data_IF_717264949185
#
_entry.id   IF_717264949185
#
_cell.length_a   1.000
_cell.length_b   1.000
_cell.length_c   1.000
_cell.angle_alpha   90.00
_cell.angle_beta   90.00
_cell.angle_gamma   90.00
#
_symmetry.space_group_name_H-M   'P 1'
#
loop_
_entity.id
_entity.type
_entity.pdbx_description
1 polymer ?
#
# COMPACT_ATOMS: atom_id res chain seq x y z
N UNK A 1 -10.87 0.20 27.10
CA UNK A 1 -9.43 0.51 26.16
C UNK A 1 -9.29 1.91 26.20
N UNK A 2 -7.80 2.22 26.76
CA UNK A 2 -7.19 3.51 26.00
C UNK A 2 -7.02 3.75 25.51
N UNK A 3 -7.29 4.33 23.81
CA UNK A 3 -7.14 4.55 22.61
C UNK A 3 -5.78 5.26 23.27
N UNK A 4 -4.75 4.70 22.86
CA UNK A 4 -3.44 5.36 22.63
C UNK A 4 -3.54 6.65 21.63
N UNK A 5 -3.50 7.97 21.95
CA UNK A 5 -3.95 9.06 20.78
C UNK A 5 -2.50 8.76 19.83
N UNK A 6 -2.34 9.66 18.55
CA UNK A 6 -1.68 9.67 17.86
C UNK A 6 -0.48 10.48 17.87
N UNK A 7 0.94 9.93 17.80
CA UNK A 7 1.61 11.10 18.35
C UNK A 7 2.76 11.17 16.65
N UNK A 8 3.40 12.27 16.35
CA UNK A 8 3.94 12.62 15.11
C UNK A 8 5.09 11.57 14.88
N UNK A 9 5.70 10.98 14.56
CA UNK A 9 6.61 10.44 14.19
C UNK A 9 7.64 11.20 13.76
N UNK A 10 7.53 11.54 12.23
CA UNK A 10 8.45 12.42 11.27
C UNK A 10 7.32 13.77 10.77
N UNK A 11 7.86 14.71 10.69
CA UNK A 11 7.42 15.67 10.08
C UNK A 11 7.82 15.71 8.49
N UNK A 12 7.79 15.18 7.89
CA UNK A 12 8.14 14.73 6.84
C UNK A 12 7.44 15.19 5.33
N UNK A 13 6.26 16.26 5.31
CA UNK A 13 5.70 16.89 4.31
C UNK A 13 5.94 16.09 2.89
N UNK A 14 5.74 15.01 3.00
CA UNK A 14 5.70 13.82 1.81
C UNK A 14 4.52 14.72 0.51
N UNK A 15 4.79 14.26 -0.33
CA UNK A 15 3.60 15.29 -1.13
C UNK A 15 2.65 13.82 -1.29
N UNK A 16 2.88 12.63 -1.48
CA UNK A 16 1.82 11.59 -1.60
C UNK A 16 2.77 10.46 -0.83
N UNK A 17 2.28 10.54 0.54
CA UNK A 17 3.40 9.54 1.29
C UNK A 17 2.28 8.66 1.69
N UNK A 18 2.91 6.86 1.26
CA UNK A 18 2.26 5.64 1.05
C UNK A 18 2.76 4.82 1.37
N UNK A 19 2.39 3.25 1.04
CA UNK A 19 2.55 2.02 0.84
C UNK A 19 3.65 1.55 2.37
N UNK A 20 3.12 2.38 3.48
CA UNK A 20 4.02 1.47 4.78
C UNK A 20 4.37 0.03 5.08
N UNK A 21 5.32 -0.39 5.43
CA UNK A 21 5.69 -2.00 5.66
C UNK A 21 6.50 -1.87 6.91
N UNK A 22 6.60 -2.83 7.41
CA UNK A 22 7.43 -3.28 8.46
C UNK A 22 7.92 -4.87 7.72
N UNK A 23 9.42 -4.28 8.08
CA UNK A 23 10.54 -5.13 7.03
C UNK A 23 11.18 -6.11 8.21
N UNK A 24 10.08 -6.16 9.63
CA UNK A 24 10.83 -7.18 10.63
C UNK A 24 12.15 -6.28 12.05
N UNK A 25 12.63 -5.03 10.78
CA UNK A 25 13.43 -4.15 12.44
C UNK A 25 13.33 -2.90 11.39
N UNK A 26 12.85 -2.59 10.62
CA UNK A 26 12.01 -1.24 10.24
C UNK A 26 11.25 -0.88 9.23
N UNK A 27 10.84 0.18 10.03
CA UNK A 27 9.74 0.72 8.21
C UNK A 27 10.22 0.96 7.54
N UNK A 28 9.28 0.79 6.20
CA UNK A 28 10.09 1.81 5.16
C UNK A 28 8.39 2.09 4.27
N UNK A 29 8.25 3.33 3.35
CA UNK A 29 7.42 3.55 2.91
C UNK A 29 7.51 4.53 1.98
N UNK A 30 6.86 4.64 0.89
CA UNK A 30 7.20 5.20 -0.66
C UNK A 30 6.85 6.62 -0.05
N UNK A 31 7.22 8.02 -0.99
CA UNK A 31 6.32 9.22 -1.60
C UNK A 31 6.37 8.92 -3.74
N UNK A 32 5.22 8.43 -3.62
CA UNK A 32 4.36 8.15 -4.69
C UNK A 32 4.77 9.11 -5.91
N UNK A 33 4.35 10.18 -5.64
CA UNK A 33 4.70 11.24 -6.87
C UNK A 33 6.38 11.90 -7.37
N UNK A 34 7.17 11.74 -5.62
CA UNK A 34 8.67 12.10 -5.76
C UNK A 34 9.32 10.89 -6.43
N UNK A 35 9.03 9.48 -6.17
CA UNK A 35 9.23 8.19 -6.96
C UNK A 35 10.38 7.59 -5.73
N UNK A 36 10.30 7.98 -4.92
CA UNK A 36 11.23 7.56 -3.87
C UNK A 36 10.56 6.31 -2.34
N UNK A 37 11.46 5.49 -2.20
CA UNK A 37 11.41 4.91 -0.98
C UNK A 37 12.29 5.26 -0.05
N UNK A 38 11.38 5.14 1.13
CA UNK A 38 12.11 5.73 2.40
C UNK A 38 11.91 4.99 3.83
N UNK A 39 12.98 5.04 4.37
CA UNK A 39 13.28 4.06 5.78
C UNK A 39 12.73 5.56 6.19
N UNK A 40 11.80 4.40 7.29
CA UNK A 40 11.48 5.23 8.25
C UNK A 40 12.18 5.22 10.30
N UNK A 41 12.30 6.61 10.55
CA UNK A 41 13.49 6.59 11.34
C UNK A 41 12.96 5.71 12.73
N UNK A 42 14.05 5.04 13.71
CA UNK A 42 12.96 4.06 14.68
C UNK A 42 12.88 5.04 16.03
N UNK A 43 12.82 6.74 15.63
CA UNK A 43 12.61 7.58 17.10
C UNK A 43 11.90 8.91 16.37
N UNK A 44 11.30 9.94 17.27
CA UNK A 44 10.55 10.97 16.68
C UNK A 44 11.96 12.32 16.29
N UNK A 45 11.34 12.68 15.48
CA UNK A 45 12.60 13.99 14.80
C UNK A 45 13.45 13.92 13.96
N UNK A 46 13.80 12.56 14.03
CA UNK A 46 14.46 12.19 12.74
C UNK A 46 14.26 12.20 11.69
N UNK A 47 14.85 12.93 10.43
CA UNK A 47 14.35 12.66 9.14
C UNK A 47 14.46 11.43 8.77
N UNK A 48 13.55 11.19 7.26
CA UNK A 48 13.43 10.01 6.81
C UNK A 48 14.17 9.87 5.73
N UNK A 49 14.86 8.24 6.21
CA UNK A 49 16.34 8.33 5.05
C UNK A 49 15.82 7.76 3.57
N UNK A 50 16.28 8.35 2.63
CA UNK A 50 16.51 7.67 1.17
C UNK A 50 16.84 6.02 1.40
N UNK A 51 15.86 4.98 0.44
CA UNK A 51 16.90 4.21 0.23
C UNK A 51 16.93 3.76 -1.35
N UNK A 52 15.94 3.88 -1.95
CA UNK A 52 16.48 4.66 -3.46
C UNK A 52 15.29 5.32 -3.96
N UNK A 53 15.44 5.94 -5.47
CA UNK A 53 15.19 6.75 -5.98
C UNK A 53 14.87 6.24 -7.63
N UNK A 54 13.53 6.36 -8.10
CA UNK A 54 13.12 6.03 -9.36
C UNK A 54 13.98 6.76 -10.56
N UNK A 55 13.98 6.43 -11.98
CA UNK A 55 14.34 7.97 -12.76
C UNK A 55 13.42 8.45 -12.99
N UNK A 56 12.38 9.26 -12.01
CA UNK A 56 11.49 10.20 -12.58
C UNK A 56 9.86 9.32 -12.86
N UNK A 57 9.58 8.24 -12.38
CA UNK A 57 8.68 7.64 -12.57
C UNK A 57 8.08 7.28 -10.65
N UNK A 58 6.58 7.97 -10.82
CA UNK A 58 6.32 7.63 -9.64
C UNK A 58 6.27 6.02 -8.98
N UNK A 59 6.55 6.15 -7.94
CA UNK A 59 7.13 4.58 -6.90
C UNK A 59 5.38 4.05 -6.29
N UNK A 60 4.11 3.64 -6.55
CA UNK A 60 3.40 3.05 -6.34
C UNK A 60 3.43 2.01 -5.19
N UNK A 61 3.83 1.18 -5.07
CA UNK A 61 4.32 0.63 -4.08
C UNK A 61 5.84 -0.33 -4.05
N UNK A 62 6.50 -0.89 -3.44
CA UNK A 62 6.99 -1.90 -3.35
C UNK A 62 7.16 -3.51 -2.37
N UNK A 63 7.91 -4.53 -2.72
CA UNK A 63 7.69 -5.76 -2.06
C UNK A 63 9.53 -5.72 -1.86
N UNK A 64 9.82 -6.56 -0.76
CA UNK A 64 11.09 -7.28 -0.38
C UNK A 64 10.72 -8.59 -1.48
N UNK A 65 12.22 -8.89 -2.52
CA UNK A 65 11.74 -10.22 -3.03
C UNK A 65 12.92 -11.30 -2.21
N UNK A 66 12.50 -12.68 -1.83
CA UNK A 66 12.78 -13.54 -1.46
C UNK A 66 14.02 -13.76 -2.30
N UNK A 67 15.18 -13.69 -0.84
CA UNK A 67 16.51 -14.60 -1.67
C UNK A 67 17.29 -13.34 -2.70
N UNK A 68 16.81 -11.94 -2.98
CA UNK A 68 17.50 -10.72 -3.80
C UNK A 68 17.21 -9.73 -2.48
N UNK A 69 18.49 -9.78 -1.15
CA UNK A 69 18.73 -8.26 -0.71
C UNK A 69 18.50 -7.19 -2.04
N UNK A 70 17.62 -6.19 -1.41
CA UNK A 70 18.51 -4.38 -1.92
C UNK A 70 17.98 -4.81 -3.27
N UNK A 71 17.15 -5.77 -3.64
CA UNK A 71 15.81 -5.62 -4.70
C UNK A 71 14.31 -5.30 -4.22
N UNK A 72 13.54 -5.01 -5.18
CA UNK A 72 12.13 -4.45 -4.74
C UNK A 72 11.55 -5.02 -6.36
N UNK A 73 10.52 -5.95 -6.03
CA UNK A 73 9.05 -5.68 -6.75
C UNK A 73 8.47 -4.80 -6.66
N UNK A 74 7.81 -3.88 -7.65
CA UNK A 74 7.52 -2.97 -7.34
C UNK A 74 6.93 -2.25 -8.16
N UNK A 75 5.47 -1.53 -8.31
CA UNK A 75 4.56 -0.99 -8.79
C UNK A 75 5.08 0.25 -9.33
N UNK A 76 5.38 0.73 -10.56
CA UNK A 76 5.96 1.81 -10.82
C UNK A 76 5.67 2.24 -12.04
N UNK A 77 5.61 3.56 -12.10
CA UNK A 77 5.10 4.20 -13.43
C UNK A 77 3.94 3.74 -13.92
N UNK A 78 3.85 2.93 -15.25
CA UNK A 78 2.47 2.56 -15.73
C UNK A 78 2.75 1.04 -15.95
N UNK A 79 3.37 0.09 -14.85
CA UNK A 79 3.80 -1.08 -15.01
C UNK A 79 4.42 -1.48 -13.52
N UNK A 80 5.15 -3.06 -13.80
CA UNK A 80 5.80 -3.58 -12.70
C UNK A 80 6.99 -3.95 -13.08
N UNK A 81 8.12 -3.72 -12.43
CA UNK A 81 9.73 -3.83 -12.57
C UNK A 81 10.35 -4.50 -11.35
N UNK A 82 11.17 -5.15 -11.47
CA UNK A 82 12.26 -5.02 -10.49
C UNK A 82 12.97 -3.84 -10.03
N UNK A 83 13.39 -3.14 -9.30
CA UNK A 83 14.11 -2.47 -9.04
C UNK A 83 15.20 -2.92 -8.21
N UNK A 84 16.50 -2.21 -8.61
CA UNK A 84 17.41 -2.21 -7.89
C UNK A 84 17.93 -1.21 -6.88
N UNK A 85 19.49 -1.31 -6.24
CA UNK A 85 19.44 0.17 -5.28
C UNK A 85 19.49 1.27 -5.47
N UNK A 86 19.80 1.34 -6.90
CA UNK A 86 20.21 2.74 -7.50
C UNK A 86 19.02 3.03 -8.73
N UNK A 87 17.91 2.13 -8.37
CA UNK A 87 16.38 2.53 -8.61
C UNK A 87 16.38 2.20 -10.57
N UNK A 88 17.19 1.34 -10.54
CA UNK A 88 17.18 0.91 -12.43
C UNK A 88 16.38 0.15 -12.06
N UNK A 89 14.72 -0.23 -13.54
CA UNK A 89 14.21 -0.89 -13.51
C UNK A 89 14.29 -2.33 -14.78
N UNK A 90 14.56 -3.51 -13.68
CA UNK A 90 14.11 -4.57 -14.78
C UNK A 90 12.36 -4.56 -15.28
N UNK A 91 11.68 -3.91 -16.00
CA UNK A 91 10.22 -4.18 -16.34
C UNK A 91 10.30 -5.76 -16.20
N UNK A 92 8.95 -6.48 -15.64
CA UNK A 92 8.28 -7.39 -15.98
C UNK A 92 7.24 -7.00 -16.71
N UNK A 93 6.52 -6.03 -16.66
CA UNK A 93 5.40 -5.59 -17.56
C UNK A 93 4.92 -3.96 -17.85
N UNK A 94 4.10 -3.57 -18.48
CA UNK A 94 3.92 -2.22 -18.85
C UNK A 94 2.38 -2.20 -18.89
N UNK A 95 1.64 -2.74 -17.85
CA UNK A 95 -0.05 -2.61 -18.79
C UNK A 95 -0.37 -1.51 -19.14
N UNK A 96 -0.36 -0.60 -18.33
CA UNK A 96 -0.71 0.78 -18.80
C UNK A 96 0.27 1.75 -19.87
N UNK A 97 1.06 1.38 -20.06
CA UNK A 97 2.14 2.34 -21.14
C UNK A 97 1.02 2.67 -22.37
N UNK A 98 -0.03 2.20 -22.95
CA UNK A 98 -0.78 2.10 -24.11
C UNK A 98 -2.00 3.05 -23.58
N UNK A 99 -2.17 3.55 -22.56
CA UNK A 99 -2.71 4.93 -21.93
C UNK A 99 -2.22 6.25 -22.36
N UNK A 100 -0.73 6.25 -22.75
CA UNK A 100 -0.08 7.58 -23.42
C UNK A 100 0.05 8.67 -21.78
N UNK A 101 0.66 8.09 -20.63
CA UNK A 101 0.89 8.69 -19.47
C UNK A 101 -0.19 9.23 -18.74
N UNK A 102 -1.38 8.81 -18.85
CA UNK A 102 -2.68 9.78 -18.34
C UNK A 102 -2.46 8.13 -16.95
N UNK A 103 -2.28 7.23 -17.15
CA UNK A 103 -2.50 6.21 -15.99
C UNK A 103 -1.33 5.98 -15.16
N UNK A 104 -1.07 5.63 -13.60
CA UNK A 104 -0.02 4.78 -13.18
C UNK A 104 -0.05 3.87 -12.23
N UNK A 105 0.54 3.27 -11.69
CA UNK A 105 0.69 2.35 -10.50
C UNK A 105 0.09 3.13 -9.33
N UNK A 106 -0.26 2.57 -8.33
CA UNK A 106 -0.87 2.88 -7.26
C UNK A 106 -0.30 2.00 -5.82
N UNK A 107 -0.87 1.68 -4.90
CA UNK A 107 -1.27 0.62 -3.75
C UNK A 107 -0.85 -0.91 -4.47
N UNK A 108 -0.02 -1.38 -3.27
CA UNK A 108 -0.15 -3.13 -3.46
C UNK A 108 0.45 -3.83 -2.72
N UNK A 109 0.39 -5.01 -2.86
CA UNK A 109 0.82 -5.97 -1.23
C UNK A 109 1.18 -7.44 -2.05
N UNK A 110 1.48 -8.27 -1.10
CA UNK A 110 2.36 -9.51 -1.27
C UNK A 110 0.78 -10.36 -0.54
N UNK A 111 0.69 -11.67 -1.29
CA UNK A 111 -0.21 -12.23 -0.70
C UNK A 111 0.11 -13.42 0.15
N UNK A 112 -0.23 -14.33 0.52
CA UNK A 112 0.20 -15.54 1.62
C UNK A 112 1.51 -16.19 0.51
N UNK A 113 0.70 -16.67 -0.59
CA UNK A 113 1.63 -17.69 -1.89
C UNK A 113 3.17 -16.62 -2.20
N UNK A 114 2.98 -15.31 -1.79
CA UNK A 114 4.30 -14.60 -2.56
C UNK A 114 4.07 -13.97 -3.46
N UNK A 115 2.71 -14.01 -4.08
CA UNK A 115 2.12 -13.14 -5.27
C UNK A 115 2.30 -12.05 -4.82
N UNK A 116 2.74 -10.83 -6.09
CA UNK A 116 2.72 -9.29 -5.96
C UNK A 116 1.27 -8.72 -6.63
N UNK A 117 0.48 -7.95 -5.82
CA UNK A 117 -0.46 -7.49 -5.95
C UNK A 117 -0.47 -5.93 -5.85
N UNK A 118 -1.15 -5.11 -7.51
CA UNK A 118 -0.86 -3.80 -7.38
C UNK A 118 -1.68 -3.30 -8.13
N UNK A 119 -2.80 -2.14 -7.80
CA UNK A 119 -3.52 -1.38 -8.51
C UNK A 119 -3.09 -0.60 -9.25
N UNK A 120 -3.92 -0.20 -10.46
CA UNK A 120 -3.29 1.34 -11.34
C UNK A 120 -4.83 2.18 -11.49
N UNK A 121 -4.47 3.49 -11.65
CA UNK A 121 -5.47 4.48 -11.58
C UNK A 121 -5.16 5.32 -12.69
N UNK A 122 -6.23 6.60 -13.19
CA UNK A 122 -5.88 7.06 -14.12
C UNK A 122 -5.31 8.54 -13.37
N UNK A 123 -4.82 9.70 -13.55
CA UNK A 123 -4.29 10.74 -13.00
C UNK A 123 -5.37 11.35 -12.44
N UNK A 124 -6.71 11.62 -13.21
CA UNK A 124 -7.47 12.46 -13.29
C UNK A 124 -8.73 11.83 -12.40
N UNK A 125 -8.45 10.66 -12.02
CA UNK A 125 -9.25 9.89 -11.51
C UNK A 125 -10.71 8.92 -12.17
N UNK A 126 -10.86 8.87 -13.65
CA UNK A 126 -11.31 8.64 -14.87
C UNK A 126 -11.77 7.38 -14.29
N UNK A 127 -13.62 7.27 -13.69
CA UNK A 127 -14.05 5.80 -13.50
C UNK A 127 -13.78 4.84 -14.14
N UNK A 128 -13.87 3.97 -13.51
CA UNK A 128 -13.25 2.49 -14.50
C UNK A 128 -12.27 2.05 -15.11
N UNK A 129 -10.99 3.36 -15.20
CA UNK A 129 -9.90 3.24 -15.71
C UNK A 129 -8.77 2.32 -14.89
N UNK A 130 -9.09 2.02 -13.66
CA UNK A 130 -8.19 1.19 -12.92
C UNK A 130 -8.51 -0.17 -13.24
N UNK A 131 -7.43 -0.96 -12.91
CA UNK A 131 -6.89 -2.35 -12.47
C UNK A 131 -6.55 -2.89 -11.30
N UNK A 132 -6.78 -4.02 -11.04
CA UNK A 132 -5.72 -5.06 -10.28
C UNK A 132 -5.22 -5.90 -10.66
N UNK A 133 -3.40 -5.97 -11.06
CA UNK A 133 -2.62 -6.49 -11.61
C UNK A 133 -2.05 -7.31 -10.31
N UNK A 134 -1.67 -8.81 -10.69
CA UNK A 134 -1.19 -9.73 -9.92
C UNK A 134 -0.21 -10.30 -10.74
N UNK A 135 1.21 -10.31 -10.28
CA UNK A 135 2.36 -11.13 -10.54
C UNK A 135 2.46 -12.48 -10.02
N UNK A 136 2.52 -13.53 -10.52
CA UNK A 136 2.68 -14.76 -10.41
C UNK A 136 4.25 -14.74 -10.32
N UNK A 137 4.39 -16.39 -9.24
CA UNK A 137 5.52 -16.74 -9.12
C UNK A 137 6.90 -16.70 -9.78
N UNK A 138 6.27 -17.06 -11.22
CA UNK A 138 6.92 -17.11 -12.69
C UNK A 138 7.13 -15.45 -13.23
N UNK A 139 7.20 -14.71 -11.93
CA UNK A 139 7.01 -12.98 -13.40
C UNK A 139 5.78 -12.91 -14.20
N UNK A 140 4.84 -13.97 -14.23
CA UNK A 140 3.85 -13.01 -15.12
C UNK A 140 2.68 -12.23 -14.68
N UNK A 141 2.72 -11.22 -15.27
CA UNK A 141 1.96 -10.22 -14.80
C UNK A 141 0.00 -10.18 -15.73
N UNK A 142 -0.76 -11.10 -14.69
CA UNK A 142 -1.99 -10.47 -14.92
C UNK A 142 -2.94 -9.59 -14.53
N UNK A 143 -3.83 -9.19 -15.25
CA UNK A 143 -4.95 -8.19 -15.03
C UNK A 143 -6.12 -8.72 -14.42
N UNK A 144 -5.93 -9.18 -12.80
CA UNK A 144 -6.94 -9.85 -11.88
C UNK A 144 -8.47 -9.40 -12.06
N UNK A 145 -8.72 -7.56 -12.07
CA UNK A 145 -9.64 -7.27 -12.16
C UNK A 145 -9.59 -5.93 -12.81
N UNK A 146 -10.69 -5.64 -13.59
CA UNK A 146 -10.60 -4.11 -14.20
C UNK A 146 -11.96 -3.18 -14.01
N UNK A 147 -12.00 -2.44 -14.33
CA UNK A 147 -13.21 -1.12 -13.85
C UNK A 147 -13.23 -1.28 -12.82
N UNK A 148 -11.78 -0.83 -11.91
CA UNK A 148 -11.97 -0.09 -10.85
C UNK A 148 -11.56 1.44 -11.24
N UNK A 149 -12.23 2.53 -10.04
CA UNK A 149 -11.30 4.34 -10.04
C UNK A 149 -10.48 4.17 -9.07
N UNK A 150 -10.24 3.68 -8.39
CA UNK A 150 -9.37 4.24 -7.69
C UNK A 150 -9.05 2.72 -6.57
N UNK A 151 -7.97 1.84 -7.17
CA UNK A 151 -7.75 0.59 -6.42
C UNK A 151 -6.63 1.14 -5.07
N UNK A 152 -7.06 0.76 -3.97
CA UNK A 152 -6.48 0.69 -3.07
C UNK A 152 -6.38 -0.24 -1.78
N UNK A 153 -5.47 -0.53 -0.59
CA UNK A 153 -5.15 -2.12 -0.50
C UNK A 153 -4.48 -2.69 -2.11
N UNK A 154 -4.14 -4.16 -1.94
CA UNK A 154 -4.49 -5.04 -1.19
C UNK A 154 -4.35 -5.28 0.26
N UNK A 155 -5.59 -6.20 1.41
CA UNK A 155 -4.90 -6.55 2.31
C UNK A 155 -5.45 -7.92 2.06
N UNK A 156 -4.77 -8.92 3.16
CA UNK A 156 -5.21 -9.72 2.82
C UNK A 156 -5.92 -10.78 4.12
N UNK A 157 -6.35 -11.52 4.09
CA UNK A 157 -6.79 -12.07 5.79
C UNK A 157 -5.95 -13.14 6.31
N UNK A 158 -5.37 -13.34 7.28
CA UNK A 158 -4.80 -14.21 8.26
C UNK A 158 -4.47 -15.38 7.68
N UNK A 159 -5.57 -16.32 7.21
CA UNK A 159 -5.51 -17.55 6.60
C UNK A 159 -5.17 -17.59 5.32
N UNK A 160 -5.30 -16.11 4.72
CA UNK A 160 -5.37 -15.97 3.16
C UNK A 160 -6.16 -16.48 2.21
N UNK A 161 -7.56 -16.65 2.90
CA UNK A 161 -8.66 -17.08 1.66
C UNK A 161 -9.11 -15.93 1.46
N UNK A 162 -8.88 -14.63 2.18
CA UNK A 162 -9.85 -13.74 1.65
C UNK A 162 -9.14 -11.97 1.15
N UNK A 163 -9.42 -11.42 -0.24
CA UNK A 163 -8.21 -10.44 -0.39
C UNK A 163 -9.58 -9.20 -0.44
N UNK A 164 -9.20 -7.96 0.64
CA UNK A 164 -9.56 -6.93 1.02
C UNK A 164 -9.41 -5.45 -0.12
N UNK A 165 -9.75 -5.20 -0.57
CA UNK A 165 -9.65 -3.91 -1.66
C UNK A 165 -10.37 -2.57 -1.90
N UNK A 166 -10.10 -1.47 -1.49
CA UNK A 166 -10.89 -0.25 -1.87
C UNK A 166 -10.82 -0.08 -3.34
N UNK A 167 -12.22 0.58 -3.79
CA UNK A 167 -12.31 1.23 -5.09
C UNK A 167 -12.73 2.58 -4.24
N UNK A 168 -11.51 3.24 -3.96
CA UNK A 168 -12.23 4.51 -2.59
C UNK A 168 -12.36 6.14 -3.39
N UNK A 169 -12.64 6.21 -4.87
CA UNK A 169 -13.77 7.07 -5.78
C UNK A 169 -14.99 6.37 -5.38
N UNK A 170 -15.39 5.20 -5.18
CA UNK A 170 -16.49 4.72 -4.72
C UNK A 170 -16.92 4.26 -3.04
N UNK A 171 -15.41 5.06 -2.00
CA UNK A 171 -16.09 4.97 -0.94
C UNK A 171 -16.20 3.36 -0.22
N UNK A 172 -16.16 2.88 -1.11
CA UNK A 172 -16.37 0.97 -0.45
C UNK A 172 -15.16 -0.04 0.00
N UNK A 173 -14.92 -0.72 0.58
CA UNK A 173 -14.28 -1.68 0.38
C UNK A 173 -14.88 -3.53 0.54
N UNK A 174 -14.41 -3.59 -0.90
CA UNK A 174 -14.99 -4.92 -0.83
C UNK A 174 -13.96 -6.16 -0.66
N UNK A 175 -14.81 -7.35 -0.26
CA UNK A 175 -13.92 -8.54 0.00
C UNK A 175 -14.21 -9.87 -0.83
N UNK A 176 -13.50 -9.88 -1.15
CA UNK A 176 -12.87 -11.15 -2.36
C UNK A 176 -12.57 -12.58 -1.91
N UNK A 177 -13.52 -13.64 -1.83
CA UNK A 177 -12.81 -14.90 -1.87
C UNK A 177 -11.68 -15.07 -2.62
N UNK A 178 -10.19 -15.16 -2.13
CA UNK A 178 -9.23 -15.90 -2.94
C UNK A 178 -8.86 -17.41 -2.64
N UNK A 179 -8.61 -18.18 -4.06
CA UNK A 179 -7.86 -19.09 -4.19
C UNK A 179 -7.11 -19.15 -3.87
N UNK A 180 -6.19 -19.57 -2.90
CA UNK A 180 -4.80 -19.85 -2.61
C UNK A 180 -3.84 -20.04 -3.48
N UNK A 181 -4.31 -21.00 -4.02
CA UNK A 181 -3.56 -22.14 -4.82
C UNK A 181 -3.23 -21.34 -6.26
N UNK A 182 -4.53 -20.79 -6.94
CA UNK A 182 -4.76 -20.19 -8.53
C UNK A 182 -4.56 -18.99 -8.50
N UNK A 183 -4.59 -18.03 -7.02
CA UNK A 183 -4.43 -16.84 -7.11
C UNK A 183 -6.17 -16.08 -7.57
N UNK A 184 -7.01 -16.92 -7.93
CA UNK A 184 -8.34 -16.84 -7.99
C UNK A 184 -9.09 -16.00 -7.57
N UNK A 185 -9.88 -14.83 -8.10
CA UNK A 185 -10.75 -14.10 -7.08
C UNK A 185 -12.15 -14.77 -7.64
N UNK A 186 -13.12 -14.63 -6.23
CA UNK A 186 -14.61 -14.88 -6.50
C UNK A 186 -15.06 -13.12 -6.74
N UNK A 187 -16.94 -13.98 -6.54
CA UNK A 187 -17.28 -12.40 -6.89
C UNK A 187 -17.14 -11.92 -5.47
N UNK A 188 -17.42 -10.32 -5.32
CA UNK A 188 -16.84 -9.54 -4.11
C UNK A 188 -18.27 -9.44 -3.48
N UNK A 189 -18.37 -9.68 -2.12
CA UNK A 189 -18.97 -8.65 -1.24
C UNK A 189 -18.76 -7.25 -0.17
N UNK A 190 -19.84 -6.69 0.16
CA UNK A 190 -19.00 -4.80 0.39
C UNK A 190 -18.81 -5.46 1.85
N UNK A 191 -17.40 -5.08 2.58
CA UNK A 191 -17.05 -5.23 3.72
C UNK A 191 -17.62 -3.97 4.38
N UNK A 192 -17.57 -2.76 4.11
CA UNK A 192 -18.01 -1.51 4.38
C UNK A 192 -18.12 -0.42 3.49
N UNK A 193 -19.25 0.30 3.24
CA UNK A 193 -19.38 1.46 2.32
C UNK A 193 -19.15 2.83 3.32
N UNK A 194 -18.11 3.65 2.96
CA UNK A 194 -17.64 5.12 4.28
C UNK A 194 -19.26 6.06 3.44
N UNK A 195 -19.65 6.97 4.65
CA UNK A 195 -20.71 8.08 4.05
C UNK A 195 -19.48 9.62 3.90
N UNK A 196 -18.30 9.14 4.55
CA UNK A 196 -17.48 10.65 4.23
C UNK A 196 -15.82 9.98 4.20
N UNK A 197 -15.13 10.76 3.43
CA UNK A 197 -14.14 10.27 3.18
C UNK A 197 -13.55 9.09 2.27
N UNK A 198 -12.37 8.69 1.54
CA UNK A 198 -12.60 7.36 1.13
C UNK A 198 -11.25 6.82 1.52
N UNK A 199 -11.76 5.15 1.64
CA UNK A 199 -10.75 4.00 2.31
C UNK A 199 -9.79 3.94 1.20
N UNK A 200 -8.87 3.91 2.03
CA UNK A 200 -7.58 4.40 1.18
C UNK A 200 -6.47 3.32 1.58
N UNK A 201 -5.40 3.15 2.13
CA UNK A 201 -4.14 1.49 1.99
C UNK A 201 -4.52 1.46 3.39
N UNK A 202 -4.15 -0.35 3.35
CA UNK A 202 -5.04 -0.92 4.36
C UNK A 202 -3.77 -1.86 5.06
N UNK A 203 -4.08 -2.56 6.08
CA UNK A 203 -3.61 -3.74 6.33
C UNK A 203 -4.75 -4.64 7.04
N UNK A 204 -4.24 -5.72 7.82
CA UNK A 204 -5.39 -6.93 8.23
C UNK A 204 -3.83 -7.04 9.81
N UNK A 205 -4.91 -7.37 11.10
CA UNK A 205 -4.12 -7.82 11.86
C UNK A 205 -4.58 -9.31 12.14
N UNK A 206 -3.64 -10.01 13.33
CA UNK A 206 -3.52 -11.53 13.93
C UNK A 206 -5.07 -11.50 14.51
N UNK A 207 -5.93 -11.16 14.66
CA UNK A 207 -7.41 -11.27 14.90
C UNK A 207 -8.47 -11.02 13.64
N UNK A 208 -7.89 -10.35 12.68
CA UNK A 208 -8.72 -11.10 11.11
C UNK A 208 -9.34 -9.54 11.18
N UNK A 209 -9.13 -8.36 11.41
CA UNK A 209 -9.69 -6.66 11.44
C UNK A 209 -8.89 -6.25 10.37
N UNK A 210 -9.55 -5.56 9.87
CA UNK A 210 -9.40 -4.90 8.98
C UNK A 210 -8.94 -3.14 9.19
N UNK A 211 -7.70 -3.00 9.24
CA UNK A 211 -7.13 -1.71 9.66
C UNK A 211 -6.84 -0.50 8.04
N UNK A 212 -7.63 0.33 7.73
CA UNK A 212 -7.62 0.95 6.70
C UNK A 212 -7.78 2.97 6.98
N UNK A 213 -6.60 3.83 6.44
CA UNK A 213 -6.74 4.96 6.65
C UNK A 213 -7.83 5.47 5.78
N UNK A 214 -8.43 6.67 6.30
CA UNK A 214 -9.76 7.36 5.26
C UNK A 214 -9.15 8.63 4.60
N UNK A 215 -8.71 8.49 3.75
CA UNK A 215 -8.39 9.74 2.93
C UNK A 215 -9.82 10.95 3.01
N UNK A 216 -9.50 12.33 3.23
CA UNK A 216 -9.86 13.12 3.73
C UNK A 216 -10.85 13.03 4.97
N UNK A 217 -10.54 11.68 5.57
CA UNK A 217 -11.56 11.67 7.12
C UNK A 217 -10.76 11.89 7.86
N UNK A 218 -9.37 12.28 7.83
CA UNK A 218 -8.63 12.75 9.49
C UNK A 218 -9.02 11.22 10.24
N UNK A 219 -8.60 10.37 9.90
CA UNK A 219 -8.99 9.09 10.69
C UNK A 219 -8.18 7.98 9.87
N UNK A 220 -8.08 6.87 11.03
CA UNK A 220 -8.03 5.54 10.24
C UNK A 220 -8.99 4.78 11.16
N UNK A 221 -9.71 3.64 10.85
CA UNK A 221 -10.80 2.43 11.04
C UNK A 221 -9.98 1.47 10.90
N UNK A 222 -10.54 0.68 12.39
CA UNK A 222 -10.17 -0.95 12.05
C UNK A 222 -12.12 -1.58 12.45
N UNK A 223 -11.80 -2.28 11.99
CA UNK A 223 -13.30 -3.40 11.32
C UNK A 223 -13.34 -4.55 11.48
N UNK A 224 -14.77 -5.03 11.47
CA UNK A 224 -14.49 -6.67 12.02
C UNK A 224 -14.57 -7.25 10.66
N UNK A 225 -14.25 -8.35 10.37
CA UNK A 225 -14.72 -9.49 9.65
C UNK A 225 -16.07 -9.48 8.60
N UNK A 226 -17.11 -8.75 9.69
CA UNK A 226 -18.82 -8.86 9.70
C UNK A 226 -19.03 -7.29 9.11
N UNK A 227 -17.48 -6.54 8.82
CA UNK A 227 -18.12 -4.54 8.85
C UNK A 227 -18.72 -3.94 9.42
N UNK A 228 -18.35 -4.45 10.96
CA UNK A 228 -18.75 -3.59 11.92
C UNK A 228 -17.20 -2.66 12.18
N UNK A 229 -17.67 -1.17 12.04
CA UNK A 229 -16.48 -0.47 12.77
C UNK A 229 -16.33 -0.44 14.48
N UNK A 230 -15.22 -1.42 14.84
CA UNK A 230 -14.78 -1.22 16.00
C UNK A 230 -14.23 -0.33 16.64
N UNK A 231 -12.79 0.52 16.28
CA UNK A 231 -12.58 1.73 16.60
C UNK A 231 -12.44 2.47 15.41
N UNK A 232 -11.97 3.71 16.00
CA UNK A 232 -11.88 4.84 15.39
C UNK A 232 -10.67 5.70 15.79
N UNK A 233 -9.83 5.82 15.02
CA UNK A 233 -8.69 6.97 15.29
C UNK A 233 -8.49 8.08 14.61
N UNK A 234 -8.59 9.53 15.47
CA UNK A 234 -8.75 10.33 14.72
C UNK A 234 -7.22 11.16 15.00
N UNK A 235 -6.95 11.62 13.58
CA UNK A 235 -5.53 11.91 13.28
C UNK A 235 -5.81 13.67 13.03
N UNK A 236 -4.64 14.07 13.34
CA UNK A 236 -4.43 16.00 13.00
C UNK A 236 -4.28 16.20 11.70
N UNK A 237 -4.14 14.83 11.12
CA UNK A 237 -3.63 15.28 9.71
C UNK A 237 -5.33 15.17 8.69
N UNK A 238 -5.20 15.79 7.58
CA UNK A 238 -6.69 15.56 6.73
C UNK A 238 -6.55 14.38 5.86
N UNK A 239 -5.59 14.08 5.30
CA UNK A 239 -5.44 12.74 4.04
C UNK A 239 -4.27 11.78 4.74
N UNK A 240 -4.79 11.12 5.85
CA UNK A 240 -4.60 9.97 6.05
C UNK A 240 -4.81 9.04 4.84
N UNK A 241 -3.42 8.30 4.45
CA UNK A 241 -3.18 7.27 3.07
C UNK A 241 -3.33 5.76 3.27
N UNK A 242 -2.04 5.07 4.30
CA UNK A 242 -2.52 4.05 4.07
C UNK A 242 -1.45 3.83 6.19
N UNK A 243 -1.20 2.55 6.24
CA UNK A 243 -1.52 1.70 7.52
C UNK A 243 -0.56 0.64 7.75
N UNK A 244 0.49 0.40 8.89
CA UNK A 244 1.01 -0.94 8.93
C UNK A 244 1.15 -1.10 10.03
N UNK A 245 1.15 -2.45 10.42
CA UNK A 245 1.59 -2.84 12.14
C UNK A 245 2.68 -3.53 12.26
N UNK A 246 3.26 -3.01 12.92
CA UNK A 246 4.99 -3.82 13.33
C UNK A 246 5.75 -3.17 14.66
N UNK A 247 6.73 -2.65 14.68
CA UNK A 247 7.71 -2.18 15.51
C UNK A 247 8.42 -3.05 16.10
N UNK A 248 9.09 -2.81 17.22
CA UNK A 248 10.58 -3.91 17.82
C UNK A 248 8.95 -4.65 18.98
N UNK A 249 7.89 -4.68 19.18
CA UNK A 249 7.08 -5.34 19.94
C UNK A 249 5.68 -5.47 19.20
N UNK A 250 6.06 -5.47 17.43
CA UNK A 250 4.96 -5.70 16.89
C UNK A 250 3.35 -5.40 17.21
N UNK A 251 3.41 -3.96 17.65
CA UNK A 251 1.71 -3.24 18.19
C UNK A 251 1.66 -2.13 17.06
N UNK A 252 3.18 -1.44 17.06
CA UNK A 252 3.22 -0.30 16.79
C UNK A 252 2.37 -0.32 15.08
N UNK A 253 1.31 0.74 14.89
CA UNK A 253 0.59 1.78 14.35
C UNK A 253 1.74 2.21 13.85
N UNK A 254 2.20 2.53 12.02
CA UNK A 254 2.58 3.35 11.56
C UNK A 254 1.10 4.01 10.74
N UNK A 255 1.05 5.11 10.31
CA UNK A 255 0.26 5.74 9.23
C UNK A 255 0.86 6.96 8.59
N UNK A 256 0.77 6.79 7.17
CA UNK A 256 1.50 7.59 6.34
C UNK A 256 -0.08 8.75 6.52
N UNK A 257 0.85 9.88 5.12
CA UNK A 257 -0.42 10.85 5.02
C UNK A 257 0.24 11.53 4.08
N UNK A 258 -0.49 13.03 3.36
CA UNK A 258 -0.29 13.37 2.10
C UNK A 258 -0.73 14.72 2.06
N UNK A 259 0.20 15.89 1.38
CA UNK A 259 -0.59 17.21 1.24
C UNK A 259 -1.15 17.04 -0.29
N UNK A 260 -1.09 16.20 -1.48
CA UNK A 260 -1.52 15.99 -2.14
C UNK A 260 -2.89 16.66 -2.45
N UNK A 261 -2.90 17.49 -3.36
CA UNK A 261 -4.17 18.38 -3.56
C UNK A 261 -4.77 19.48 -2.35
N UNK A 262 -4.42 19.63 -1.26
CA UNK A 262 -5.19 20.44 -0.46
C UNK A 262 -3.80 21.91 -1.14
N UNK A 263 -4.62 22.61 -0.70
CA UNK A 263 -4.24 24.39 -1.00
C UNK A 263 -3.89 24.62 -0.02
N UNK A 264 -3.74 24.35 1.19
CA UNK A 264 -3.31 24.85 2.47
C UNK A 264 -2.70 23.91 3.54
N UNK A 265 -1.68 23.26 3.16
CA UNK A 265 -1.21 21.87 4.07
C UNK A 265 -0.95 22.37 5.17
N UNK A 266 -0.74 21.71 5.97
CA UNK A 266 -0.60 22.18 7.32
C UNK A 266 0.83 21.52 7.98
N UNK A 267 1.95 21.50 8.94
CA UNK A 267 2.85 20.52 9.23
C UNK A 267 2.16 18.71 9.20
N UNK A 268 0.95 18.80 9.86
CA UNK A 268 0.46 17.67 9.99
C UNK A 268 0.31 16.74 8.58
N UNK A 269 0.18 17.26 7.56
CA UNK A 269 -0.26 16.66 6.34
C UNK A 269 0.68 16.61 5.69
N UNK A 270 1.11 14.98 4.93
CA UNK A 270 2.27 14.82 4.59
C UNK A 270 3.39 13.65 5.94
N UNK A 271 2.92 14.35 7.04
CA UNK A 271 3.48 13.44 8.53
C UNK A 271 3.36 12.44 8.17
N UNK A 272 4.63 11.47 9.34
CA UNK A 272 4.33 10.17 9.53
C UNK A 272 3.75 9.56 10.80
N UNK A 273 2.70 9.11 11.67
CA UNK A 273 2.11 9.58 12.54
C UNK A 273 2.39 7.65 12.78
N UNK A 274 2.24 7.70 14.22
CA UNK A 274 2.51 6.49 15.17
C UNK A 274 1.74 6.59 16.36
N UNK A 275 0.62 5.27 16.69
CA UNK A 275 0.17 4.81 18.06
C UNK A 275 0.69 3.21 18.22
N UNK A 276 -0.25 2.99 19.45
CA UNK A 276 0.13 1.71 19.63
C UNK A 276 -1.36 0.59 19.39
N UNK A 277 -1.78 -0.24 18.20
CA UNK A 277 -2.50 -0.69 17.72
C UNK A 277 -2.88 -1.88 18.52
N UNK A 278 -2.55 -2.06 19.83
CA UNK A 278 -2.65 -3.12 21.01
C UNK A 278 -2.76 -4.62 20.54
N UNK A 279 -2.44 -5.16 19.25
CA UNK A 279 -2.73 -6.12 18.33
C UNK A 279 -1.72 -6.35 17.37
N UNK A 280 -1.09 -7.57 17.04
CA UNK A 280 -0.16 -7.60 15.95
C UNK A 280 -0.21 -7.83 15.14
N UNK A 281 0.14 -7.92 13.46
CA UNK A 281 -0.24 -8.34 12.66
C UNK A 281 0.61 -8.81 11.61
N UNK A 282 0.23 -9.97 11.09
CA UNK A 282 1.32 -11.03 10.12
C UNK A 282 2.72 -10.12 9.75
N UNK A 283 3.61 -10.99 9.38
CA UNK A 283 4.67 -10.42 9.29
C UNK A 283 4.64 -9.79 7.69
N UNK A 284 5.11 -8.96 7.30
CA UNK A 284 5.44 -8.32 5.59
C UNK A 284 5.82 -9.51 5.05
N UNK A 285 5.27 -9.82 4.05
CA UNK A 285 5.16 -11.07 3.15
C UNK A 285 6.31 -10.74 2.15
N UNK A 286 7.29 -11.48 1.54
CA UNK A 286 8.10 -11.49 0.09
C UNK A 286 7.86 -12.07 -0.85
N UNK A 287 7.87 -11.40 -1.56
CA UNK A 287 7.46 -11.59 -3.49
C UNK A 287 8.36 -12.77 -3.64
N UNK A 288 7.77 -13.73 -4.07
CA UNK A 288 8.38 -14.82 -4.78
C UNK A 288 8.49 -15.03 -6.38
N UNK A 289 9.83 -14.47 -6.11
CA UNK A 289 9.97 -14.25 -8.05
C UNK A 289 11.67 -15.42 -8.33
N UNK A 290 10.65 -16.18 -9.47
CA UNK A 290 11.60 -16.97 -9.94
C UNK A 290 12.30 -17.04 -11.41
N UNK A 291 11.51 -15.74 -11.84
CA UNK A 291 12.26 -15.20 -12.78
C UNK A 291 14.16 -14.87 -13.13
N UNK A 292 14.54 -15.32 -13.88
CA UNK A 292 16.01 -15.55 -13.92
C UNK A 292 16.01 -13.78 -13.87
N UNK A 293 17.38 -13.47 -13.64
CA UNK A 293 17.53 -11.41 -13.85
C UNK A 293 17.56 -11.40 -15.52
N UNK A 294 17.47 -10.41 -15.99
CA UNK A 294 17.43 -10.07 -17.51
C UNK A 294 18.80 -9.57 -17.34
N UNK A 295 20.30 -10.27 -17.60
CA UNK A 295 21.30 -9.63 -18.08
C UNK A 295 21.38 -8.43 -18.72
N UNK A 296 21.98 -7.19 -18.05
CA UNK A 296 22.09 -5.58 -19.21
C UNK A 296 22.41 -6.00 -20.41
N UNK A 297 21.97 -6.40 -21.33
CA UNK A 297 22.18 -6.17 -22.69
C UNK A 297 23.61 -4.90 -22.96
N UNK A 298 24.86 -6.18 -22.94
CA UNK A 298 26.07 -4.84 -23.34
C UNK A 298 25.92 -4.29 -24.90
#
# INVERSE_FOLDING_TARGET
>A
MTVTRPVMLVEAGLELGEGPRWLGDRFVIVDILDGVLYEVPGGPGEPLRPLLRTSGEPLGAVAPIEGRPGHWLAAVGDGIAVLDGDGAADWLARPEAGKNGRCRMNDGAVDPSGRFWAGSMAYDGTPGAGSLYRVDVDGTVVAALTGLTIPNGPAFSPDGATLYLADSARSVINAYPLDIDTGALGAPEPLIQLDDGSPDGMTVDDEGFVWTAVWGGSRVLRVSPDGTIERTIHLPCRQPSSVAIGGPHGTQLLVTSARHGLDTPTPADGAIWTCDAEVTAPPTRTAVLRREPQLPQK
#
